data_IF_781778697311
#
_entry.id   IF_781778697311
#
_cell.length_a   1.000
_cell.length_b   1.000
_cell.length_c   1.000
_cell.angle_alpha   90.00
_cell.angle_beta   90.00
_cell.angle_gamma   90.00
#
_symmetry.space_group_name_H-M   'P 1'
#
loop_
_entity.id
_entity.type
_entity.pdbx_description
1 polymer ?
#
# COMPACT_ATOMS: atom_id res chain seq x y z
N UNK A 1 -2.10 5.33 24.84
CA UNK A 1 -1.10 5.50 25.78
C UNK A 1 0.20 6.43 24.58
N UNK A 2 0.25 7.34 25.28
CA UNK A 2 1.18 8.25 24.36
C UNK A 2 2.52 7.56 24.27
N UNK A 3 3.23 7.69 23.63
CA UNK A 3 4.63 7.21 23.42
C UNK A 3 5.43 8.22 23.32
N UNK A 4 6.30 8.79 24.51
CA UNK A 4 6.77 10.32 23.81
C UNK A 4 8.43 10.12 22.96
N UNK A 5 8.47 10.67 21.64
CA UNK A 5 9.65 11.48 21.21
C UNK A 5 9.88 9.83 20.13
N UNK A 6 8.78 10.12 18.92
CA UNK A 6 9.11 9.73 17.69
C UNK A 6 9.86 10.71 17.03
N UNK A 7 11.11 10.79 17.21
CA UNK A 7 12.41 11.54 16.41
C UNK A 7 12.74 10.45 15.36
N UNK A 8 12.16 11.15 14.24
CA UNK A 8 12.68 10.19 13.19
C UNK A 8 12.69 8.78 12.38
N UNK A 9 11.58 8.75 11.65
CA UNK A 9 11.62 8.12 10.81
C UNK A 9 11.20 6.60 10.99
N UNK A 10 10.44 6.36 11.88
CA UNK A 10 9.87 4.35 12.34
C UNK A 10 8.14 5.24 11.94
N UNK A 11 7.95 4.08 11.26
CA UNK A 11 6.78 3.77 11.02
C UNK A 11 6.07 2.56 11.74
N UNK A 12 5.02 3.03 12.12
CA UNK A 12 4.60 1.95 13.54
C UNK A 12 3.14 1.46 12.85
N UNK A 13 3.20 -0.09 12.59
CA UNK A 13 1.89 -0.85 11.95
C UNK A 13 1.47 -1.51 13.20
N UNK A 14 0.19 -1.23 14.16
CA UNK A 14 -0.41 -2.16 15.32
C UNK A 14 -1.79 -2.32 14.92
N UNK A 15 -2.02 -3.34 15.32
CA UNK A 15 -3.33 -3.97 15.52
C UNK A 15 -3.90 -4.34 17.05
N UNK A 16 -4.75 -3.80 17.06
CA UNK A 16 -5.01 -3.83 18.76
C UNK A 16 -6.59 -4.58 18.19
N UNK A 17 -7.10 -5.52 19.28
CA UNK A 17 -8.18 -6.80 19.42
C UNK A 17 -8.50 -6.55 20.46
N UNK A 18 -9.30 -6.98 20.64
CA UNK A 18 -10.20 -7.46 22.21
C UNK A 18 -10.63 -9.28 21.77
N UNK A 19 -9.47 -9.59 23.14
CA UNK A 19 -9.01 -11.30 23.09
C UNK A 19 -10.55 -12.11 23.67
N UNK A 20 -10.28 -11.22 24.85
CA UNK A 20 -12.35 -11.40 25.50
C UNK A 20 -12.46 -10.11 25.93
N UNK A 21 -13.80 -10.16 26.33
CA UNK A 21 -14.74 -9.10 27.06
C UNK A 21 -15.46 -10.42 27.97
N UNK A 22 -15.37 -10.38 29.05
CA UNK A 22 -16.00 -10.62 30.14
C UNK A 22 -17.01 -9.56 31.19
N UNK A 23 -18.12 -9.86 30.95
CA UNK A 23 -19.14 -8.88 32.24
C UNK A 23 -19.43 -9.81 33.39
N UNK A 24 -19.36 -8.89 34.53
CA UNK A 24 -19.78 -10.17 35.63
C UNK A 24 -21.12 -8.80 36.08
N UNK A 25 -21.63 -9.04 36.90
CA UNK A 25 -22.49 -8.32 37.62
C UNK A 25 -22.94 -9.06 38.94
N UNK A 26 -22.43 -8.34 40.07
CA UNK A 26 -22.65 -8.64 41.75
C UNK A 26 -24.27 -8.45 41.89
N UNK A 27 -24.61 -7.16 41.56
CA UNK A 27 -25.52 -6.41 41.95
C UNK A 27 -26.22 -5.97 40.74
N UNK A 28 -27.71 -5.62 40.43
CA UNK A 28 -28.48 -5.05 39.23
C UNK A 28 -28.17 -3.72 39.30
N UNK A 29 -27.28 -2.83 39.99
CA UNK A 29 -26.72 -1.69 39.68
C UNK A 29 -25.87 -1.98 39.30
N UNK A 30 -24.73 -2.82 39.42
CA UNK A 30 -23.52 -2.46 39.32
C UNK A 30 -23.02 -3.59 38.15
N UNK A 31 -21.87 -3.35 37.58
CA UNK A 31 -21.24 -4.29 36.32
C UNK A 31 -19.83 -3.84 36.51
N UNK A 32 -19.05 -5.28 36.65
CA UNK A 32 -17.81 -4.67 36.39
C UNK A 32 -17.39 -5.76 34.93
N UNK A 33 -16.80 -4.93 33.81
CA UNK A 33 -16.24 -5.36 33.15
C UNK A 33 -14.80 -5.28 33.08
N UNK A 34 -14.34 -6.41 32.53
CA UNK A 34 -13.25 -7.32 32.78
C UNK A 34 -13.07 -7.22 31.05
N UNK A 35 -11.76 -6.40 29.92
CA UNK A 35 -11.39 -7.12 28.80
C UNK A 35 -10.16 -7.23 28.56
N UNK A 36 -9.93 -8.67 27.84
CA UNK A 36 -8.25 -8.46 27.46
C UNK A 36 -7.92 -8.23 26.13
N UNK A 37 -7.28 -6.82 26.11
CA UNK A 37 -6.39 -6.30 24.79
C UNK A 37 -5.59 -7.03 24.64
N UNK A 38 -5.32 -7.74 23.03
CA UNK A 38 -4.22 -8.01 22.26
C UNK A 38 -3.79 -6.66 21.53
N UNK A 39 -2.32 -6.53 21.59
CA UNK A 39 -1.75 -5.37 20.83
C UNK A 39 -0.59 -6.32 19.96
N UNK A 40 -0.37 -5.99 18.67
CA UNK A 40 0.75 -6.47 18.01
C UNK A 40 0.93 -5.11 17.23
N UNK A 41 2.44 -5.01 18.03
CA UNK A 41 3.22 -3.90 17.25
C UNK A 41 4.62 -4.43 16.46
N UNK A 42 4.39 -3.77 15.38
CA UNK A 42 5.42 -3.83 14.26
C UNK A 42 5.97 -2.20 13.91
N UNK A 43 7.16 -2.68 14.52
CA UNK A 43 8.19 -1.38 14.32
C UNK A 43 8.88 -1.24 13.03
N UNK A 44 8.47 -0.69 12.38
CA UNK A 44 9.27 -0.28 10.58
C UNK A 44 10.09 0.73 10.36
N UNK A 45 11.46 0.82 10.20
CA UNK A 45 12.66 2.24 10.04
C UNK A 45 11.93 2.12 8.68
N UNK A 46 11.95 2.76 7.98
CA UNK A 46 12.56 3.69 6.60
C UNK A 46 13.53 4.15 6.69
N UNK A 47 14.51 3.22 6.35
CA UNK A 47 15.95 3.57 6.46
C UNK A 47 16.67 3.96 4.94
N UNK A 48 16.17 5.71 5.03
CA UNK A 48 16.46 6.35 3.77
C UNK A 48 18.29 5.77 2.83
N UNK A 49 17.95 5.07 2.12
CA UNK A 49 19.34 4.34 1.73
C UNK A 49 19.66 5.95 0.25
N UNK A 50 21.04 6.14 0.36
CA UNK A 50 21.56 6.92 -0.72
C UNK A 50 22.15 5.62 -1.54
N UNK A 51 20.70 5.65 -3.01
CA UNK A 51 21.69 4.31 -4.05
C UNK A 51 22.33 5.29 -4.62
N UNK A 52 23.88 4.89 -5.14
CA UNK A 52 24.35 5.16 -6.17
C UNK A 52 23.82 4.37 -7.70
N UNK A 53 23.54 5.02 -8.56
CA UNK A 53 22.38 4.41 -9.40
C UNK A 53 23.41 4.43 -10.98
N UNK A 54 24.63 5.66 -10.34
CA UNK A 54 25.71 6.23 -12.19
C UNK A 54 26.80 6.54 -11.37
N UNK A 55 27.68 5.70 -11.94
CA UNK A 55 28.93 6.88 -11.52
C UNK A 55 29.75 7.32 -13.02
N UNK A 56 30.27 8.37 -13.45
CA UNK A 56 30.44 9.18 -14.32
C UNK A 56 32.34 9.71 -14.33
N UNK A 57 33.03 9.07 -15.05
CA UNK A 57 34.75 8.95 -14.64
C UNK A 57 35.15 10.55 -15.00
N UNK A 58 35.81 11.15 -14.78
CA UNK A 58 36.39 12.52 -15.10
C UNK A 58 37.12 12.25 -16.60
N UNK A 59 37.37 13.62 -17.11
CA UNK A 59 37.57 13.35 -18.68
C UNK A 59 39.62 12.59 -18.45
N UNK A 60 39.39 11.53 -18.86
CA UNK A 60 40.66 10.48 -19.34
C UNK A 60 40.74 9.50 -17.88
N UNK A 61 39.74 9.18 -17.43
CA UNK A 61 39.39 8.46 -16.67
C UNK A 61 38.64 6.81 -16.74
N UNK A 62 39.16 6.10 -16.65
CA UNK A 62 38.34 4.63 -16.64
C UNK A 62 37.86 3.92 -15.27
N UNK A 63 36.83 4.08 -15.24
CA UNK A 63 35.82 3.30 -13.23
C UNK A 63 35.14 1.53 -14.03
N UNK A 64 35.48 1.06 -13.28
CA UNK A 64 34.98 -0.22 -13.67
C UNK A 64 34.02 -0.28 -12.11
N UNK A 65 32.97 -0.96 -12.54
CA UNK A 65 31.54 -0.04 -11.44
C UNK A 65 30.75 -1.66 -11.11
N UNK A 66 30.88 -2.18 -9.91
CA UNK A 66 29.97 -3.22 -9.60
C UNK A 66 29.01 -3.47 -9.16
N UNK A 67 27.69 -3.90 -9.64
CA UNK A 67 26.40 -3.59 -9.64
C UNK A 67 25.62 -4.46 -8.90
N UNK A 68 24.69 -4.45 -8.22
CA UNK A 68 24.21 -5.66 -7.95
C UNK A 68 22.57 -4.88 -7.83
N UNK A 69 21.85 -6.14 -8.59
CA UNK A 69 20.52 -6.05 -8.53
C UNK A 69 19.51 -6.19 -7.06
N UNK A 70 18.86 -4.81 -6.97
CA UNK A 70 18.23 -5.06 -5.54
C UNK A 70 16.36 -4.77 -5.81
N UNK A 71 15.71 -5.36 -4.76
CA UNK A 71 14.35 -4.75 -4.79
C UNK A 71 14.01 -3.55 -3.49
N UNK A 72 13.44 -2.79 -4.17
CA UNK A 72 13.39 -1.78 -3.25
C UNK A 72 11.22 -1.33 -2.95
N UNK A 73 11.31 -1.34 -2.16
CA UNK A 73 9.38 -1.14 -1.54
C UNK A 73 9.46 0.48 -1.40
N UNK A 74 8.99 1.10 -2.42
CA UNK A 74 8.63 2.91 -2.40
C UNK A 74 7.55 2.78 -1.71
N UNK A 75 7.54 3.95 -1.03
CA UNK A 75 5.77 4.19 -0.60
C UNK A 75 5.61 5.64 -1.42
N UNK A 76 4.67 5.18 -2.04
CA UNK A 76 4.25 6.30 -3.10
C UNK A 76 3.13 7.12 -2.89
N UNK A 77 1.91 6.62 -2.19
CA UNK A 77 1.10 7.73 -0.99
C UNK A 77 0.95 7.22 0.57
N UNK A 78 0.74 8.00 0.91
CA UNK A 78 0.22 7.29 2.65
C UNK A 78 -0.91 8.79 3.05
N UNK A 79 -1.98 8.10 3.47
CA UNK A 79 -3.26 9.13 3.71
C UNK A 79 -3.96 8.59 4.73
N UNK A 80 -4.43 9.34 6.03
CA UNK A 80 -5.50 8.98 6.88
C UNK A 80 -7.18 9.75 6.42
N UNK A 81 -8.00 9.34 6.21
CA UNK A 81 -9.64 10.08 5.66
C UNK A 81 -10.66 9.20 6.88
N UNK A 82 -11.95 9.84 6.76
CA UNK A 82 -12.95 9.59 7.53
C UNK A 82 -14.03 9.35 6.30
N UNK A 83 -14.93 7.73 6.39
CA UNK A 83 -15.54 7.74 5.66
C UNK A 83 -16.72 7.75 6.56
N UNK A 84 -17.89 8.90 6.36
CA UNK A 84 -18.79 8.99 6.76
C UNK A 84 -20.03 8.34 6.22
N UNK A 85 -20.92 7.41 6.77
CA UNK A 85 -21.77 6.82 6.41
C UNK A 85 -23.28 7.18 7.81
N UNK A 86 -24.01 7.68 6.88
CA UNK A 86 -25.32 8.33 7.60
C UNK A 86 -26.74 7.56 6.52
N UNK A 87 -27.17 6.40 7.77
CA UNK A 87 -28.35 5.64 6.80
C UNK A 87 -29.07 5.74 7.84
N UNK A 88 -30.54 6.04 7.02
CA UNK A 88 -31.83 6.40 7.69
C UNK A 88 -32.72 4.16 7.66
N UNK A 89 -32.50 3.68 8.91
CA UNK A 89 -32.82 2.37 8.65
C UNK A 89 -34.03 1.97 9.64
N UNK A 90 -35.22 0.92 9.02
CA UNK A 90 -36.51 0.57 9.92
C UNK A 90 -36.50 -0.53 10.31
N UNK A 91 -36.74 -0.74 11.08
CA UNK A 91 -36.75 -1.90 12.46
C UNK A 91 -37.39 -3.31 11.27
N UNK A 92 -36.75 -4.56 11.74
CA UNK A 92 -37.32 -5.55 10.98
C UNK A 92 -39.29 -5.52 11.27
N UNK A 93 -40.00 -6.14 10.74
CA UNK A 93 -41.18 -6.26 10.55
C UNK A 93 -41.42 -6.98 11.86
N UNK A 94 -40.66 -8.35 12.22
CA UNK A 94 -41.32 -9.12 13.13
C UNK A 94 -40.83 -8.59 14.87
N UNK A 95 -40.30 -7.26 14.99
CA UNK A 95 -39.52 -6.25 15.89
C UNK A 95 -40.68 -5.30 16.65
N UNK A 96 -41.18 -5.58 17.60
CA UNK A 96 -41.65 -4.09 18.51
C UNK A 96 -41.17 -3.13 18.30
N UNK A 97 -42.27 -2.59 18.72
CA UNK A 97 -41.68 -0.73 18.36
C UNK A 97 -40.96 0.03 19.71
N UNK A 98 -39.83 1.17 19.37
CA UNK A 98 -38.91 1.20 19.96
C UNK A 98 -39.72 1.97 20.96
N UNK A 99 -39.49 2.50 22.08
CA UNK A 99 -40.13 3.16 23.66
C UNK A 99 -38.20 4.49 23.13
N UNK A 100 -37.42 3.22 23.48
CA UNK A 100 -35.78 4.25 23.85
C UNK A 100 -34.89 3.18 22.98
N UNK A 101 -33.97 3.89 22.42
CA UNK A 101 -32.52 3.28 21.90
C UNK A 101 -31.45 2.86 23.21
N UNK A 102 -30.91 1.91 23.70
CA UNK A 102 -30.18 1.62 24.80
C UNK A 102 -28.68 1.87 24.28
N UNK A 103 -28.77 0.63 23.15
CA UNK A 103 -27.18 0.88 22.80
C UNK A 103 -26.86 -0.09 21.11
N UNK A 104 -26.21 0.63 20.55
CA UNK A 104 -25.72 0.11 19.34
C UNK A 104 -24.26 0.11 19.09
N UNK A 105 -24.06 -1.03 18.25
CA UNK A 105 -22.83 -1.58 17.83
C UNK A 105 -22.47 -2.46 16.52
N UNK A 106 -21.50 -2.11 15.90
CA UNK A 106 -21.01 -2.81 14.69
C UNK A 106 -20.13 -3.73 14.98
N UNK A 107 -20.30 -4.87 14.24
CA UNK A 107 -18.89 -5.83 13.71
C UNK A 107 -17.54 -5.18 13.41
N UNK A 108 -16.99 -5.93 13.26
CA UNK A 108 -15.49 -5.39 12.58
C UNK A 108 -16.22 -5.07 11.06
N UNK A 109 -15.97 -4.27 10.61
CA UNK A 109 -15.91 -4.24 9.00
C UNK A 109 -14.89 -4.80 7.81
N UNK A 110 -15.80 -5.61 7.36
CA UNK A 110 -15.27 -6.30 6.03
C UNK A 110 -14.80 -5.68 5.09
N UNK A 111 -13.66 -4.92 4.33
CA UNK A 111 -13.03 -3.89 3.55
C UNK A 111 -12.78 -4.95 2.65
N UNK A 112 -13.18 -4.29 0.93
CA UNK A 112 -12.49 -4.23 -0.10
C UNK A 112 -11.73 -3.21 -0.85
N UNK A 113 -10.87 -3.52 -1.57
CA UNK A 113 -10.37 -1.99 -2.05
C UNK A 113 -9.68 -2.82 -3.33
N UNK A 114 -9.87 -1.64 -4.02
CA UNK A 114 -9.59 -1.86 -5.90
C UNK A 114 -8.90 -0.49 -5.79
N UNK A 115 -7.48 -0.66 -6.77
CA UNK A 115 -6.68 0.09 -7.54
C UNK A 115 -7.04 1.14 -8.38
N UNK A 116 -7.42 1.85 -9.05
CA UNK A 116 -7.21 2.20 -10.71
C UNK A 116 -6.40 3.63 -10.69
N UNK A 117 -5.73 3.71 -11.85
CA UNK A 117 -5.30 5.05 -12.20
C UNK A 117 -5.81 6.22 -11.72
N UNK A 118 -5.22 6.69 -10.54
CA UNK A 118 -4.81 8.48 -9.57
C UNK A 118 -6.00 7.79 -9.13
N UNK A 119 -6.79 7.36 -8.40
CA UNK A 119 -7.68 6.94 -7.52
C UNK A 119 -7.75 5.18 -6.80
N UNK A 120 -8.27 4.95 -5.46
CA UNK A 120 -8.49 3.99 -4.92
C UNK A 120 -10.20 4.38 -4.28
N UNK A 121 -10.79 2.75 -4.45
CA UNK A 121 -11.81 2.02 -4.07
C UNK A 121 -12.02 1.46 -3.31
N UNK A 122 -12.77 2.35 -2.33
CA UNK A 122 -12.62 1.71 -0.52
C UNK A 122 -14.21 1.06 -0.36
N UNK A 123 -14.52 0.09 -0.24
CA UNK A 123 -15.59 -0.82 0.32
C UNK A 123 -15.76 -1.47 0.74
N UNK A 124 -16.77 -1.41 1.81
CA UNK A 124 -17.19 -2.86 2.92
C UNK A 124 -18.94 -2.84 3.12
N UNK A 125 -18.56 -3.84 4.30
CA UNK A 125 -19.92 -4.38 4.79
C UNK A 125 -19.50 -3.96 6.63
N UNK A 126 -20.52 -3.56 7.22
CA UNK A 126 -20.23 -4.41 8.23
C UNK A 126 -21.91 -4.57 9.00
N UNK A 127 -22.48 -5.50 10.21
CA UNK A 127 -23.29 -5.86 10.70
C UNK A 127 -23.74 -4.61 11.83
N UNK A 128 -24.75 -4.63 12.12
CA UNK A 128 -25.41 -3.47 12.79
C UNK A 128 -26.11 -4.28 13.81
N UNK A 129 -26.19 -3.78 15.24
CA UNK A 129 -27.00 -4.20 16.35
C UNK A 129 -27.68 -3.02 17.18
N UNK A 130 -28.76 -3.46 17.43
CA UNK A 130 -29.42 -2.56 18.45
C UNK A 130 -30.21 -2.87 19.68
N UNK A 131 -29.55 -2.36 20.56
CA UNK A 131 -30.54 -2.91 21.52
C UNK A 131 -31.28 -1.75 22.34
N UNK A 132 -32.95 -1.95 22.68
CA UNK A 132 -33.56 -1.01 22.90
C UNK A 132 -34.65 -1.53 23.84
N UNK A 133 -35.24 -0.34 24.30
CA UNK A 133 -36.61 -0.55 25.22
C UNK A 133 -37.73 -0.92 24.40
N UNK A 134 -38.95 -1.91 24.38
CA UNK A 134 -40.36 -2.13 23.66
C UNK A 134 -40.63 -1.34 24.16
N UNK A 135 -41.61 -0.33 23.59
CA UNK A 135 -42.86 0.00 23.64
C UNK A 135 -44.33 -0.74 24.03
N UNK A 136 -44.55 -0.95 25.68
CA UNK A 136 -45.35 -1.51 25.80
C UNK A 136 -45.74 -1.24 27.27
N UNK A 137 -47.31 -1.22 27.62
CA UNK A 137 -47.83 -0.98 28.74
C UNK A 137 -47.71 -2.14 29.87
N UNK A 138 -46.64 -2.97 29.72
CA UNK A 138 -46.17 -3.99 30.75
C UNK A 138 -45.18 -3.25 31.90
N UNK A 139 -46.03 -3.64 33.46
CA UNK A 139 -45.26 -2.98 34.36
C UNK A 139 -43.81 -3.30 34.22
N UNK A 140 -42.76 -4.15 33.64
CA UNK A 140 -41.79 -4.46 33.76
C UNK A 140 -41.47 -3.94 32.28
N UNK A 141 -40.26 -3.10 32.51
CA UNK A 141 -39.53 -2.73 31.01
C UNK A 141 -39.17 -4.40 30.18
N UNK A 142 -39.69 -4.07 29.05
CA UNK A 142 -38.98 -4.99 28.17
C UNK A 142 -38.44 -5.27 27.09
N UNK A 143 -36.79 -5.63 27.17
CA UNK A 143 -35.84 -5.47 25.95
C UNK A 143 -35.93 -6.43 24.84
N UNK A 144 -35.33 -5.73 23.45
CA UNK A 144 -35.20 -6.43 22.10
C UNK A 144 -34.24 -6.16 21.57
N UNK A 145 -33.86 -6.65 20.66
CA UNK A 145 -32.48 -6.39 20.07
C UNK A 145 -32.74 -6.67 18.65
N UNK A 146 -32.40 -5.58 17.80
CA UNK A 146 -32.46 -5.94 16.32
C UNK A 146 -30.91 -5.98 15.67
N UNK A 147 -30.82 -6.24 14.36
CA UNK A 147 -30.49 -6.80 13.45
C UNK A 147 -29.81 -6.69 12.18
N UNK A 148 -28.90 -5.95 11.91
CA UNK A 148 -28.80 -5.97 10.24
C UNK A 148 -27.33 -6.56 9.84
N UNK A 149 -27.50 -7.21 8.71
CA UNK A 149 -26.22 -8.42 8.01
C UNK A 149 -26.34 -9.57 9.11
N UNK A 150 -27.07 -10.12 9.29
CA UNK A 150 -28.29 -11.39 10.02
C UNK A 150 -29.07 -11.49 8.86
N UNK A 151 -28.51 -13.03 8.56
CA UNK A 151 -30.51 -13.28 7.50
C UNK A 151 -30.55 -12.85 6.48
N UNK A 152 -31.84 -12.94 6.32
CA UNK A 152 -32.31 -12.52 5.20
C UNK A 152 -31.98 -10.40 4.90
N UNK A 153 -31.62 -9.77 6.01
CA UNK A 153 -31.37 -8.10 6.19
C UNK A 153 -30.10 -7.83 6.11
N UNK A 154 -29.98 -6.78 4.97
CA UNK A 154 -28.83 -6.51 4.29
C UNK A 154 -28.00 -5.49 5.47
N UNK A 155 -26.33 -5.47 5.23
CA UNK A 155 -25.67 -4.97 6.33
C UNK A 155 -25.58 -3.98 5.89
N UNK A 156 -25.02 -3.03 6.75
CA UNK A 156 -24.31 -1.55 6.56
C UNK A 156 -23.36 -1.69 5.83
N UNK A 157 -23.59 -0.97 4.38
CA UNK A 157 -22.64 -1.19 3.68
C UNK A 157 -22.03 0.67 3.84
N UNK A 158 -20.96 0.73 2.98
CA UNK A 158 -19.68 1.94 2.90
C UNK A 158 -19.10 1.71 1.44
N UNK A 159 -18.68 2.71 1.01
CA UNK A 159 -17.65 3.14 -0.25
C UNK A 159 -17.73 4.40 -0.45
N UNK A 160 -16.25 4.67 -0.82
CA UNK A 160 -15.72 5.78 -1.00
C UNK A 160 -14.63 6.24 -2.31
N UNK A 161 -14.51 7.04 -3.24
CA UNK A 161 -13.65 6.91 -4.14
C UNK A 161 -12.78 7.87 -3.54
N UNK A 162 -11.52 7.47 -3.40
CA UNK A 162 -10.40 8.77 -2.91
C UNK A 162 -9.08 9.11 -4.17
N UNK A 163 -9.43 10.23 -4.28
CA UNK A 163 -7.95 10.39 -5.32
C UNK A 163 -7.14 10.65 -4.59
N UNK A 164 -5.98 9.82 -5.51
CA UNK A 164 -4.62 9.81 -4.76
C UNK A 164 -3.79 9.44 -6.36
N UNK A 165 -2.94 10.88 -6.54
CA UNK A 165 -2.29 10.86 -7.69
C UNK A 165 -0.99 10.63 -7.44
N UNK A 166 -0.36 10.05 -8.71
CA UNK A 166 0.91 8.98 -8.99
C UNK A 166 0.49 7.77 -8.49
N UNK A 167 -1.05 6.93 -7.89
CA UNK A 167 -1.15 5.64 -8.04
C UNK A 167 -1.86 5.25 -9.27
N UNK A 168 -1.17 3.91 -9.78
CA UNK A 168 -1.32 3.53 -11.30
C UNK A 168 -1.88 1.67 -10.56
N UNK A 169 -2.16 0.88 -11.28
CA UNK A 169 -2.86 -0.31 -11.61
C UNK A 169 -1.45 -1.15 -11.53
N UNK A 170 -1.68 -1.64 -10.59
CA UNK A 170 -0.07 -3.13 -10.16
C UNK A 170 0.13 -2.42 -8.79
N UNK A 171 0.16 -1.50 -8.52
CA UNK A 171 0.38 -1.14 -7.04
C UNK A 171 0.00 -1.59 -5.86
N UNK A 172 0.30 -1.91 -4.91
CA UNK A 172 -0.04 -2.72 -3.60
C UNK A 172 -0.50 -1.78 -2.56
N UNK A 173 -1.98 -1.73 -2.53
CA UNK A 173 -2.38 -0.91 -1.24
C UNK A 173 -2.94 -1.44 -0.03
N UNK A 174 -2.79 -0.98 1.04
CA UNK A 174 -2.84 -1.66 2.63
C UNK A 174 -3.40 -0.67 3.15
N UNK A 175 -5.01 -0.98 3.55
CA UNK A 175 -5.98 -0.17 4.08
C UNK A 175 -6.08 -0.88 5.42
N UNK A 176 -5.98 -0.18 6.36
CA UNK A 176 -6.80 0.05 7.75
C UNK A 176 -8.06 0.35 8.27
N UNK A 177 -8.82 0.05 8.70
CA UNK A 177 -10.38 0.69 8.85
C UNK A 177 -10.78 0.31 10.05
N UNK A 178 -10.66 1.69 10.99
CA UNK A 178 -11.20 1.87 12.38
C UNK A 178 -12.44 2.07 12.73
N UNK A 179 -13.56 1.61 13.44
CA UNK A 179 -14.60 2.87 14.09
C UNK A 179 -14.16 3.77 14.78
N UNK A 180 -14.26 5.17 14.35
CA UNK A 180 -14.01 6.30 15.10
C UNK A 180 -15.35 6.56 16.10
N UNK A 181 -16.62 6.72 15.23
CA UNK A 181 -17.43 6.93 15.99
C UNK A 181 -18.79 5.96 15.42
N UNK A 182 -19.82 6.25 16.17
CA UNK A 182 -20.91 5.42 16.13
C UNK A 182 -22.10 6.25 16.74
N UNK A 183 -23.10 6.54 16.34
CA UNK A 183 -24.30 7.15 16.78
C UNK A 183 -25.91 7.03 15.74
N UNK A 184 -26.58 6.75 16.99
CA UNK A 184 -28.11 6.55 16.33
C UNK A 184 -28.68 7.71 16.92
N UNK A 185 -30.34 8.17 16.27
CA UNK A 185 -30.75 8.99 16.77
C UNK A 185 -31.95 8.47 16.17
N UNK A 186 -33.24 7.77 16.88
CA UNK A 186 -34.53 7.47 17.13
C UNK A 186 -35.17 8.53 16.73
N UNK A 187 -35.63 8.35 15.76
CA UNK A 187 -36.80 9.34 14.55
C UNK A 187 -38.05 8.88 14.95
N UNK A 188 -38.65 7.82 14.88
CA UNK A 188 -40.07 7.84 15.46
C UNK A 188 -40.22 6.10 16.69
N UNK A 189 -41.09 5.40 16.38
CA UNK A 189 -41.15 4.20 17.39
C UNK A 189 -40.53 2.83 16.07
N UNK A 190 -40.27 2.94 14.60
CA UNK A 190 -39.80 2.11 14.22
C UNK A 190 -38.67 2.34 13.03
N UNK A 191 -38.27 3.98 13.34
CA UNK A 191 -37.24 4.55 12.39
C UNK A 191 -35.83 5.04 12.95
N UNK A 192 -34.93 4.53 12.91
CA UNK A 192 -33.41 4.99 13.37
C UNK A 192 -33.01 5.93 12.54
N UNK A 193 -31.79 6.40 12.77
CA UNK A 193 -31.05 7.11 12.21
C UNK A 193 -29.42 6.82 12.49
N UNK A 194 -28.96 5.90 11.75
CA UNK A 194 -26.92 5.27 11.64
C UNK A 194 -26.25 6.72 11.69
N UNK A 195 -25.08 7.13 12.37
CA UNK A 195 -24.42 7.66 11.76
C UNK A 195 -23.23 7.10 11.97
N UNK A 196 -22.25 6.83 11.30
CA UNK A 196 -20.69 5.81 11.53
C UNK A 196 -19.39 6.47 10.80
N UNK A 197 -18.34 6.86 11.31
CA UNK A 197 -17.56 7.35 10.86
C UNK A 197 -16.34 6.21 11.24
N UNK A 198 -16.06 5.91 10.07
CA UNK A 198 -14.57 5.29 9.66
C UNK A 198 -13.32 5.71 9.23
N UNK A 199 -12.71 5.89 10.27
CA UNK A 199 -11.09 6.10 10.00
C UNK A 199 -10.35 5.23 9.32
N UNK A 200 -10.12 5.46 8.48
CA UNK A 200 -9.42 5.01 7.15
C UNK A 200 -8.00 5.02 7.45
N UNK A 201 -6.80 4.56 7.28
CA UNK A 201 -4.89 4.93 7.29
C UNK A 201 -4.76 4.00 5.61
N UNK A 202 -4.40 4.53 4.54
CA UNK A 202 -4.36 4.10 3.47
C UNK A 202 -2.71 4.29 3.07
N UNK A 203 -1.53 3.49 3.04
CA UNK A 203 -0.63 2.85 2.33
C UNK A 203 -0.57 2.19 1.09
N UNK A 204 -0.20 3.01 -0.22
CA UNK A 204 0.09 2.50 -1.33
C UNK A 204 1.92 2.61 -1.68
N UNK A 205 2.19 1.08 -2.03
CA UNK A 205 3.61 0.71 -2.31
C UNK A 205 3.98 0.47 -3.80
N UNK A 206 5.02 0.52 -4.45
CA UNK A 206 5.38 0.02 -5.20
C UNK A 206 6.77 -0.51 -5.30
N UNK A 207 7.03 -2.21 -5.70
CA UNK A 207 8.69 -2.53 -6.05
C UNK A 207 8.92 -2.02 -6.98
N UNK A 208 10.21 -1.50 -6.81
CA UNK A 208 11.41 -1.14 -7.64
C UNK A 208 12.50 -1.90 -7.78
N UNK A 209 12.88 -2.52 -9.13
CA UNK A 209 14.49 -2.64 -9.29
C UNK A 209 15.01 -2.13 -9.49
N UNK A 210 15.53 -2.22 -8.73
CA UNK A 210 17.57 -0.52 -8.86
C UNK A 210 18.64 -2.08 -9.37
N UNK A 211 19.62 -1.62 -10.34
CA UNK A 211 20.81 -1.87 -10.70
C UNK A 211 21.86 -0.88 -9.17
N UNK A 212 22.21 -1.23 -8.20
CA UNK A 212 22.80 -0.61 -7.02
C UNK A 212 24.35 -0.48 -7.31
N UNK A 213 24.89 0.33 -7.84
CA UNK A 213 26.36 0.88 -7.34
C UNK A 213 26.92 0.03 -6.13
N UNK A 214 27.46 -0.72 -6.17
CA UNK A 214 28.36 -1.51 -4.64
C UNK A 214 29.51 -0.94 -4.84
N UNK A 215 30.42 -1.15 -5.78
CA UNK A 215 31.44 -0.98 -5.74
C UNK A 215 32.15 -0.18 -6.95
N UNK A 216 33.41 0.93 -6.56
CA UNK A 216 33.72 1.24 -8.38
C UNK A 216 35.32 1.45 -7.79
N UNK A 217 36.18 1.42 -8.63
CA UNK A 217 37.58 1.08 -9.10
C UNK A 217 37.85 2.19 -9.85
N UNK A 218 38.79 2.76 -9.48
CA UNK A 218 39.60 3.85 -11.08
C UNK A 218 40.32 2.43 -11.15
N UNK A 219 40.45 2.44 -12.94
CA UNK A 219 41.66 1.71 -13.47
C UNK A 219 42.77 2.29 -13.89
N UNK A 220 43.94 2.44 -13.59
CA UNK A 220 44.93 3.27 -14.14
C UNK A 220 45.17 2.46 -15.57
N UNK A 221 45.04 3.14 -16.98
CA UNK A 221 45.22 2.39 -17.95
C UNK A 221 46.86 1.82 -18.23
N UNK A 222 47.34 0.50 -17.75
CA UNK A 222 48.29 -0.30 -18.42
C UNK A 222 48.28 0.87 -20.11
N UNK A 223 49.65 1.38 -19.93
CA UNK A 223 49.78 1.71 -21.23
C UNK A 223 49.06 1.68 -22.69
N UNK A 224 48.45 2.52 -22.94
CA UNK A 224 47.35 1.95 -24.35
C UNK A 224 46.21 2.90 -24.60
N UNK A 225 45.57 3.50 -25.25
CA UNK A 225 44.40 3.73 -25.75
C UNK A 225 43.23 2.63 -26.25
N UNK A 226 43.03 2.24 -25.26
CA UNK A 226 42.05 0.60 -25.13
C UNK A 226 40.53 1.48 -25.70
N UNK A 227 39.80 0.69 -26.29
CA UNK A 227 38.46 0.59 -26.53
C UNK A 227 37.99 1.09 -25.35
N UNK A 228 37.17 2.23 -25.11
CA UNK A 228 36.42 2.29 -23.83
C UNK A 228 35.02 0.82 -24.33
N UNK A 229 34.35 0.59 -23.19
CA UNK A 229 33.02 -0.47 -23.13
C UNK A 229 32.32 0.06 -22.76
N UNK A 230 31.44 0.14 -23.29
CA UNK A 230 29.96 -0.22 -22.86
C UNK A 230 28.89 -1.31 -22.73
N UNK A 231 28.23 -1.47 -21.27
CA UNK A 231 27.21 -2.71 -21.56
C UNK A 231 26.35 -1.86 -21.88
N UNK A 232 25.38 -3.05 -22.65
CA UNK A 232 24.14 -2.44 -23.39
C UNK A 232 22.82 -3.27 -23.09
N UNK A 233 21.93 -2.66 -22.27
CA UNK A 233 20.73 -3.94 -22.28
C UNK A 233 20.13 -4.04 -23.48
N UNK A 234 19.55 -4.97 -24.23
CA UNK A 234 18.82 -5.16 -25.69
C UNK A 234 17.06 -4.54 -25.13
N UNK A 235 17.09 -3.49 -25.98
CA UNK A 235 15.52 -3.57 -25.99
C UNK A 235 14.44 -3.70 -27.05
N UNK A 236 13.21 -4.17 -26.72
CA UNK A 236 12.37 -4.08 -27.76
C UNK A 236 12.56 -3.79 -29.09
N UNK A 237 12.49 -4.12 -30.08
CA UNK A 237 12.85 -3.70 -31.41
C UNK A 237 14.62 -3.16 -31.99
N UNK A 238 15.45 -3.33 -31.01
CA UNK A 238 16.32 -3.36 -31.27
C UNK A 238 17.08 -4.10 -32.12
N UNK A 239 18.60 -4.05 -33.10
CA UNK A 239 19.21 -4.99 -33.67
C UNK A 239 20.36 -4.16 -33.95
N UNK A 240 21.24 -5.46 -34.35
CA UNK A 240 23.09 -5.14 -33.78
C UNK A 240 23.13 -4.15 -34.78
N UNK A 241 22.95 -3.64 -36.18
CA UNK A 241 23.13 -2.00 -36.62
C UNK A 241 22.69 -1.39 -35.93
N UNK A 242 21.70 -1.18 -35.56
CA UNK A 242 21.21 0.06 -34.75
C UNK A 242 21.87 0.35 -33.28
N UNK A 243 21.98 -0.64 -33.23
CA UNK A 243 23.23 -0.81 -31.82
C UNK A 243 24.73 -0.26 -32.20
N UNK A 244 24.89 -1.08 -33.30
CA UNK A 244 26.54 -0.45 -33.89
C UNK A 244 26.50 1.12 -34.42
N UNK A 245 25.52 1.37 -34.96
CA UNK A 245 25.46 2.75 -35.14
C UNK A 245 25.36 3.96 -34.01
N UNK A 246 24.44 3.62 -33.03
CA UNK A 246 24.24 4.57 -32.00
C UNK A 246 25.49 4.41 -31.73
N UNK A 247 26.48 3.84 -30.82
CA UNK A 247 27.72 3.94 -30.63
C UNK A 247 28.86 3.61 -31.43
N UNK A 248 28.96 4.67 -33.00
CA UNK A 248 29.84 4.22 -33.44
C UNK A 248 30.92 3.21 -33.20
N UNK A 249 30.42 2.14 -33.18
CA UNK A 249 31.21 1.01 -33.62
C UNK A 249 30.59 -0.11 -35.05
N UNK A 250 31.18 -1.22 -34.88
CA UNK A 250 31.09 -2.37 -36.02
C UNK A 250 29.68 -3.67 -35.40
N UNK A 251 29.13 -4.15 -36.05
CA UNK A 251 28.60 -5.18 -35.72
C UNK A 251 29.28 -6.02 -35.63
N UNK A 252 30.62 -6.48 -36.44
CA UNK A 252 31.57 -7.49 -36.10
C UNK A 252 32.32 -7.62 -34.80
N UNK A 253 32.50 -5.95 -34.14
CA UNK A 253 33.37 -5.94 -32.96
C UNK A 253 31.96 -6.12 -32.17
N UNK A 254 30.69 -5.86 -32.09
CA UNK A 254 29.63 -5.85 -30.86
C UNK A 254 29.51 -7.56 -31.24
N UNK A 255 29.53 -8.57 -32.37
CA UNK A 255 29.32 -10.04 -32.12
C UNK A 255 30.90 -10.59 -31.78
N UNK A 256 31.87 -9.72 -32.16
CA UNK A 256 33.42 -11.08 -31.75
C UNK A 256 33.41 -10.51 -30.11
N UNK A 257 32.92 -9.43 -29.31
CA UNK A 257 33.33 -8.98 -28.25
C UNK A 257 32.53 -9.81 -27.15
N UNK A 258 31.04 -10.25 -27.43
CA UNK A 258 29.86 -10.65 -27.17
C UNK A 258 29.87 -12.20 -27.46
N UNK A 259 30.87 -12.64 -28.27
CA UNK A 259 30.73 -14.01 -28.57
C UNK A 259 29.18 -14.97 -29.33
N UNK A 260 28.65 -13.74 -29.88
CA UNK A 260 27.62 -13.96 -30.60
C UNK A 260 27.75 -15.12 -31.92
N UNK A 261 27.19 -16.07 -31.88
CA UNK A 261 26.74 -16.77 -33.11
C UNK A 261 26.29 -16.80 -33.85
N UNK A 262 25.19 -15.47 -34.01
CA UNK A 262 23.97 -15.27 -34.98
C UNK A 262 24.06 -13.58 -35.28
N UNK A 263 23.34 -12.92 -36.01
CA UNK A 263 23.28 -11.05 -36.18
C UNK A 263 22.20 -11.29 -35.47
N UNK A 264 21.74 -11.98 -34.69
CA UNK A 264 20.41 -11.53 -33.65
C UNK A 264 20.47 -11.11 -32.46
N UNK A 265 19.99 -10.14 -31.77
CA UNK A 265 20.04 -10.01 -30.36
C UNK A 265 18.46 -10.39 -29.96
N UNK A 266 18.89 -10.64 -28.69
CA UNK A 266 17.56 -11.38 -27.91
C UNK A 266 17.37 -10.06 -26.57
N UNK A 267 16.20 -9.68 -26.91
CA UNK A 267 15.40 -8.58 -25.52
C UNK A 267 15.81 -9.22 -24.29
N UNK A 268 16.28 -8.30 -23.42
CA UNK A 268 16.67 -8.56 -22.12
C UNK A 268 18.67 -8.85 -21.81
N UNK A 269 19.19 -9.12 -22.82
CA UNK A 269 20.49 -9.74 -23.36
C UNK A 269 21.33 -8.46 -22.85
N UNK A 270 22.54 -8.86 -22.72
CA UNK A 270 23.07 -8.24 -22.28
C UNK A 270 24.43 -7.95 -23.13
N UNK A 271 24.88 -7.07 -23.56
CA UNK A 271 26.28 -6.40 -24.87
C UNK A 271 27.15 -5.67 -24.89
N UNK A 272 28.31 -6.24 -24.53
CA UNK A 272 29.40 -5.43 -24.55
C UNK A 272 29.85 -4.57 -25.73
N UNK A 273 29.92 -3.37 -25.69
CA UNK A 273 29.88 -2.36 -27.20
C UNK A 273 31.12 -1.80 -26.97
N UNK A 274 31.82 -2.01 -28.06
CA UNK A 274 33.82 -1.66 -27.94
C UNK A 274 33.39 0.05 -28.62
N UNK A 275 33.49 1.25 -27.73
CA UNK A 275 33.51 2.33 -28.15
C UNK A 275 34.70 2.71 -28.78
N UNK A 276 35.28 2.89 -30.22
CA UNK A 276 36.56 3.52 -30.52
C UNK A 276 36.48 5.00 -29.91
N UNK A 277 37.93 5.25 -29.12
CA UNK A 277 38.10 6.58 -28.92
C UNK A 277 38.22 7.64 -30.10
N UNK A 278 37.61 9.02 -29.81
CA UNK A 278 37.24 9.67 -31.06
C UNK A 278 38.89 10.49 -31.37
N UNK A 279 39.42 10.01 -32.01
CA UNK A 279 40.82 11.10 -32.56
C UNK A 279 40.57 12.18 -33.53
N UNK A 280 40.74 13.49 -32.95
CA UNK A 280 40.54 14.22 -33.98
C UNK A 280 41.34 14.75 -35.04
N UNK A 281 42.37 13.79 -35.49
CA UNK A 281 43.18 13.93 -36.32
C UNK A 281 43.07 12.26 -37.18
N UNK A 282 42.24 12.42 -38.11
CA UNK A 282 42.36 11.37 -39.62
C UNK A 282 41.28 12.06 -40.15
N UNK A 283 41.99 13.50 -40.85
CA UNK A 283 41.92 13.66 -42.39
C UNK A 283 43.48 14.36 -42.47
N UNK A 284 43.84 13.28 -43.94
CA UNK A 284 44.33 13.20 -44.69
C UNK A 284 44.90 12.16 -45.44
#
# INVERSE_FOLDING_TARGET
MDVPHTSNGLSINHEIWIEGVQIYSSHPENCRLQATIGAKVELFRAKPVKAVVEVSPGKDEIVDVLREISELIEVVEESERVIAVEKTLSLPSEMKNIRRVLLASITEPKLNCQLEDGQIFIAGETQFALVYQVDTDEEAPLLATAFWGQGEIEPITFGDYLEMPGVEEGMKARVYLNTNHLKVEQIDERTIKLFLDLKTRIKITQTKTLALVTDSALISPLDGPKPSMLFYLVQPGDTLWKIARRYNTTMESITQENQLTAESVVVGEKLLIPKKPWSPNKLI
#
